data_IF_886074089533
#
_entry.id   IF_886074089533
#
_cell.length_a   1.000
_cell.length_b   1.000
_cell.length_c   1.000
_cell.angle_alpha   90.00
_cell.angle_beta   90.00
_cell.angle_gamma   90.00
#
_symmetry.space_group_name_H-M   'P 1'
#
loop_
_entity.id
_entity.type
_entity.pdbx_description
1 polymer ?
#
# COMPACT_ATOMS: atom_id res chain seq x y z
N UNK A 1 12.04 -14.08 -12.89
CA UNK A 1 11.24 -14.58 -11.74
C UNK A 1 11.58 -14.04 -10.06
N UNK A 2 12.97 -14.93 -9.62
CA UNK A 2 12.94 -14.76 -8.39
C UNK A 2 12.84 -13.23 -7.68
N UNK A 3 13.35 -12.03 -8.85
CA UNK A 3 13.75 -10.51 -8.37
C UNK A 3 12.43 -10.12 -7.91
N UNK A 4 11.57 -10.45 -8.90
CA UNK A 4 9.99 -9.71 -9.20
C UNK A 4 8.78 -10.31 -7.90
N UNK A 5 9.55 -11.69 -7.68
CA UNK A 5 8.95 -12.42 -6.13
C UNK A 5 9.59 -11.87 -5.07
N UNK A 6 10.66 -11.44 -5.16
CA UNK A 6 11.32 -10.79 -3.92
C UNK A 6 10.66 -9.31 -3.26
N UNK A 7 10.26 -8.76 -4.29
CA UNK A 7 10.11 -6.95 -4.81
C UNK A 7 8.45 -7.68 -4.38
N UNK A 8 7.58 -8.44 -4.96
CA UNK A 8 6.15 -8.63 -4.94
C UNK A 8 6.14 -8.71 -2.96
N UNK A 9 6.76 -9.74 -2.71
CA UNK A 9 6.97 -9.72 -1.03
C UNK A 9 6.95 -8.61 -0.43
N UNK A 10 8.16 -8.10 -0.95
CA UNK A 10 8.84 -6.58 0.05
C UNK A 10 7.66 -6.15 -0.12
N UNK A 11 7.52 -5.23 -1.24
CA UNK A 11 6.29 -4.19 -1.24
C UNK A 11 4.80 -4.59 -0.56
N UNK A 12 4.86 -6.21 -0.38
CA UNK A 12 3.03 -6.67 0.13
C UNK A 12 3.50 -6.37 1.66
N UNK A 13 4.91 -6.38 2.32
CA UNK A 13 5.05 -6.31 3.39
C UNK A 13 4.91 -5.05 3.62
N UNK A 14 5.84 -3.85 3.08
CA UNK A 14 5.66 -2.93 3.49
C UNK A 14 4.57 -2.07 3.48
N UNK A 15 3.73 -2.32 2.15
CA UNK A 15 1.86 -2.29 2.15
C UNK A 15 1.44 -2.07 3.39
N UNK A 16 1.29 -3.42 3.73
CA UNK A 16 1.15 -3.83 5.24
C UNK A 16 1.27 -3.14 6.77
N UNK A 17 3.09 -2.53 6.76
CA UNK A 17 3.42 -1.61 7.63
C UNK A 17 2.90 -0.23 7.62
N UNK A 18 2.79 0.18 6.40
CA UNK A 18 2.44 1.54 6.00
C UNK A 18 0.64 1.41 6.23
N UNK A 19 0.38 0.58 5.76
CA UNK A 19 -1.37 0.29 6.43
C UNK A 19 -1.74 0.23 7.92
N UNK A 20 -0.95 0.05 8.42
CA UNK A 20 -1.36 -0.71 10.03
C UNK A 20 -1.07 0.90 10.55
N UNK A 21 0.15 1.68 10.10
CA UNK A 21 0.97 3.33 10.74
C UNK A 21 -0.41 4.19 9.98
N UNK A 22 -0.76 3.93 9.04
CA UNK A 22 -1.77 4.84 8.96
C UNK A 22 -3.19 4.98 9.50
N UNK A 23 -3.59 3.74 9.84
CA UNK A 23 -4.87 3.51 10.55
C UNK A 23 -4.97 3.99 11.70
N UNK A 24 -3.69 3.85 12.44
CA UNK A 24 -3.16 4.53 14.10
C UNK A 24 -3.04 5.84 14.82
N UNK A 25 -3.23 6.96 12.71
CA UNK A 25 -3.33 8.20 12.94
C UNK A 25 -4.61 8.74 13.86
N UNK A 26 -4.32 9.48 14.48
CA UNK A 26 -5.75 10.40 15.18
C UNK A 26 -5.46 11.62 14.60
N UNK A 27 -5.26 11.81 12.99
CA UNK A 27 -5.19 12.75 12.02
C UNK A 27 -5.32 12.81 10.90
N UNK A 28 -7.08 13.58 10.27
CA UNK A 28 -6.86 13.17 9.30
C UNK A 28 -5.69 13.50 7.78
N UNK A 29 -5.39 14.92 8.47
CA UNK A 29 -4.13 15.27 7.98
C UNK A 29 -2.73 14.32 7.55
N UNK A 30 -2.67 13.62 8.39
CA UNK A 30 -1.26 12.83 8.79
C UNK A 30 -1.91 11.16 7.94
N UNK A 31 -2.97 11.08 8.00
CA UNK A 31 -3.70 9.68 7.66
C UNK A 31 -4.07 9.99 5.70
N UNK A 32 -4.14 11.44 5.55
CA UNK A 32 -4.05 11.51 4.44
C UNK A 32 -2.55 11.48 3.60
N UNK A 33 -1.84 12.28 4.00
CA UNK A 33 0.12 11.91 4.02
C UNK A 33 0.20 10.44 3.46
N UNK A 34 0.02 9.47 4.61
CA UNK A 34 0.65 8.21 5.08
C UNK A 34 -0.44 7.69 3.64
N UNK A 35 -1.42 7.75 2.88
CA UNK A 35 -1.93 7.58 1.71
C UNK A 35 -0.94 7.58 0.70
N UNK A 36 -0.88 9.40 0.67
CA UNK A 36 -0.62 9.67 -0.55
C UNK A 36 0.67 9.02 -1.01
N UNK A 37 1.82 8.88 0.32
CA UNK A 37 2.64 8.27 0.51
C UNK A 37 2.91 6.85 0.01
N UNK A 38 1.84 6.22 0.58
CA UNK A 38 1.64 4.82 -0.12
C UNK A 38 0.83 4.66 -1.32
N UNK A 39 -0.09 5.41 -1.27
CA UNK A 39 -0.10 5.58 -3.32
C UNK A 39 0.80 5.86 -4.35
N UNK A 40 1.78 7.16 -3.74
CA UNK A 40 2.69 7.47 -4.30
C UNK A 40 3.60 5.98 -4.60
N UNK A 41 4.38 5.56 -3.77
CA UNK A 41 5.38 4.71 -3.22
C UNK A 41 4.86 3.32 -4.92
N UNK A 42 3.83 3.02 -4.71
CA UNK A 42 3.05 2.12 -5.70
C UNK A 42 3.28 2.14 -7.18
N UNK A 43 2.80 3.83 -7.50
CA UNK A 43 3.40 4.18 -8.59
C UNK A 43 4.58 4.09 -9.00
N UNK A 44 5.56 4.63 -8.18
CA UNK A 44 6.93 4.42 -8.80
C UNK A 44 7.32 2.63 -8.68
N UNK A 45 7.21 2.36 -8.24
CA UNK A 45 7.03 0.32 -8.49
C UNK A 45 6.17 -0.06 -9.24
N UNK A 46 5.41 0.71 -10.20
CA UNK A 46 4.42 0.51 -11.34
C UNK A 46 5.17 0.29 -12.58
N UNK A 47 6.51 1.11 -12.40
CA UNK A 47 7.55 0.55 -13.99
C UNK A 47 8.48 -0.47 -13.89
N UNK A 48 8.42 -0.66 -12.29
CA UNK A 48 9.14 -1.96 -12.52
C UNK A 48 8.49 -3.32 -12.83
N UNK A 49 6.70 -3.30 -12.19
CA UNK A 49 5.88 -4.57 -11.90
C UNK A 49 5.43 -4.69 -14.07
N UNK A 50 5.49 -3.89 -14.56
CA UNK A 50 4.63 -3.55 -15.74
C UNK A 50 6.11 -4.62 -16.85
N UNK A 51 7.36 -4.40 -16.37
CA UNK A 51 7.99 -4.55 -17.27
C UNK A 51 8.57 -6.20 -16.83
N UNK A 52 8.11 -6.69 -15.54
CA UNK A 52 8.95 -7.54 -14.85
C UNK A 52 7.68 -8.79 -14.95
N UNK A 53 8.22 -9.79 -14.89
CA UNK A 53 7.38 -11.21 -14.72
C UNK A 53 6.22 -11.30 -13.50
N UNK A 54 5.01 -11.23 -14.61
CA UNK A 54 4.03 -11.03 -13.48
C UNK A 54 3.49 -12.15 -12.43
N UNK A 55 4.17 -13.31 -13.21
CA UNK A 55 3.81 -14.78 -12.23
C UNK A 55 4.81 -14.98 -11.12
N UNK A 56 5.67 -14.04 -10.81
CA UNK A 56 7.06 -14.02 -10.07
C UNK A 56 6.41 -12.81 -8.88
N UNK A 57 6.02 -11.54 -9.46
CA UNK A 57 5.41 -10.88 -8.68
C UNK A 57 3.98 -11.11 -7.78
N UNK A 58 3.22 -11.99 -8.75
CA UNK A 58 1.72 -12.71 -8.29
C UNK A 58 2.43 -13.94 -7.13
N UNK A 59 3.60 -14.86 -6.72
CA UNK A 59 3.74 -15.25 -6.29
C UNK A 59 4.13 -14.98 -5.15
N UNK A 60 5.23 -13.43 -5.12
CA UNK A 60 5.89 -12.33 -4.19
C UNK A 60 4.60 -11.83 -3.10
N UNK A 61 3.56 -11.42 -3.91
CA UNK A 61 2.40 -11.17 -3.23
C UNK A 61 1.64 -11.40 -2.53
N UNK A 62 1.54 -12.90 -3.00
CA UNK A 62 0.35 -14.26 -2.27
C UNK A 62 1.30 -14.58 -0.86
N UNK A 63 2.61 -14.67 -1.06
CA UNK A 63 3.89 -15.24 0.06
C UNK A 63 3.61 -13.85 0.85
N UNK A 64 4.00 -12.65 0.52
CA UNK A 64 3.51 -11.57 1.68
C UNK A 64 2.04 -11.20 1.83
N UNK A 65 1.38 -11.61 1.26
CA UNK A 65 0.04 -11.01 1.82
C UNK A 65 -0.15 -11.99 3.17
N UNK A 66 0.53 -13.68 3.14
CA UNK A 66 0.40 -13.97 4.48
C UNK A 66 0.80 -13.40 5.45
N UNK A 67 2.56 -12.97 5.23
CA UNK A 67 3.09 -12.15 5.94
C UNK A 67 2.61 -10.60 6.45
N UNK A 68 2.13 -9.97 5.59
CA UNK A 68 0.98 -8.65 5.91
C UNK A 68 0.41 -9.07 6.88
N UNK A 69 -0.80 -9.96 6.36
CA UNK A 69 -1.68 -10.63 7.42
C UNK A 69 -1.54 -10.53 8.94
N UNK A 70 -0.48 -11.41 8.93
CA UNK A 70 0.15 -11.78 10.42
C UNK A 70 0.54 -10.30 10.83
N UNK A 71 1.46 -9.60 10.54
CA UNK A 71 1.85 -7.87 10.92
C UNK A 71 1.00 -7.42 11.57
N UNK A 72 -0.62 -7.11 10.04
CA UNK A 72 -0.98 -6.17 10.60
C UNK A 72 -2.35 -6.99 11.79
N UNK A 73 -2.60 -8.34 12.14
CA UNK A 73 -3.02 -8.55 13.19
C UNK A 73 -2.53 -8.65 14.35
N UNK A 74 -0.68 -8.55 14.65
CA UNK A 74 0.06 -8.75 15.75
C UNK A 74 0.27 -7.05 15.91
N UNK A 75 0.30 -6.24 14.87
CA UNK A 75 0.78 -4.61 15.20
C UNK A 75 -0.55 -3.88 14.76
N UNK A 76 -1.42 -4.32 14.07
CA UNK A 76 -2.55 -3.55 13.84
C UNK A 76 -3.03 -2.69 15.19
N UNK A 77 -4.25 -1.65 14.84
CA UNK A 77 -4.65 -1.20 15.89
C UNK A 77 -6.04 -2.61 15.88
N UNK A 78 -6.60 -2.17 17.50
CA UNK A 78 -7.71 -3.27 17.47
C UNK A 78 -8.84 -2.83 16.76
N UNK A 79 -9.12 -1.57 16.81
CA UNK A 79 -10.13 -0.57 15.66
C UNK A 79 -9.36 0.43 15.47
N UNK A 80 -10.13 0.64 14.12
CA UNK A 80 -9.41 1.77 13.30
C UNK A 80 -10.04 3.30 13.68
N UNK A 81 -9.59 4.47 13.64
CA UNK A 81 -10.08 5.83 14.04
C UNK A 81 -10.29 5.95 12.91
N UNK A 82 -12.03 7.01 13.35
CA UNK A 82 -13.25 7.29 12.48
C UNK A 82 -12.46 8.22 11.53
N UNK A 83 -11.47 9.05 12.00
CA UNK A 83 -10.41 9.95 11.05
C UNK A 83 -9.75 8.98 10.14
N UNK A 84 -9.12 8.23 10.67
CA UNK A 84 -8.31 6.99 9.46
C UNK A 84 -8.92 6.27 8.63
N UNK A 85 -10.14 5.78 9.02
CA UNK A 85 -11.37 5.55 8.07
C UNK A 85 -12.06 6.40 7.30
N UNK A 86 -12.27 7.37 7.19
CA UNK A 86 -12.78 8.84 6.24
C UNK A 86 -11.06 8.95 5.57
N UNK A 87 -9.85 8.80 6.30
CA UNK A 87 -8.77 8.74 5.07
C UNK A 87 -8.62 7.49 3.96
N UNK A 88 -8.59 6.64 4.85
CA UNK A 88 -8.61 5.23 3.85
C UNK A 88 -9.55 5.28 2.73
N UNK A 89 -11.05 5.13 3.75
CA UNK A 89 -12.19 4.26 2.26
C UNK A 89 -12.37 5.68 1.71
N UNK A 90 -12.78 7.26 2.17
CA UNK A 90 -13.08 8.33 1.69
C UNK A 90 -12.59 8.99 1.01
N UNK A 91 -11.26 8.93 1.50
CA UNK A 91 -10.05 9.90 0.64
C UNK A 91 -9.36 8.93 -0.20
N UNK A 92 -9.00 7.80 0.18
CA UNK A 92 -8.07 7.31 -0.56
C UNK A 92 -8.30 6.70 -1.97
N UNK A 93 -9.45 6.64 -2.45
CA UNK A 93 -10.17 5.89 -3.74
C UNK A 93 -9.71 7.69 -4.48
N UNK A 94 -9.90 8.78 -4.27
CA UNK A 94 -10.03 10.17 -4.66
C UNK A 94 -8.19 10.50 -4.80
N UNK A 95 -7.37 9.82 -3.99
CA UNK A 95 -5.87 10.21 -3.98
C UNK A 95 -5.39 9.22 -4.63
N UNK A 96 -5.97 8.01 -5.08
CA UNK A 96 -5.35 7.15 -5.73
C UNK A 96 -5.64 7.45 -7.48
N UNK A 97 -7.17 8.05 -7.50
CA UNK A 97 -7.14 8.52 -8.57
C UNK A 97 -6.74 9.91 -9.30
N UNK A 98 -6.20 10.82 -8.22
CA UNK A 98 -5.70 12.04 -8.40
C UNK A 98 -4.21 11.69 -9.08
N UNK A 99 -3.36 10.52 -8.78
CA UNK A 99 -1.69 10.28 -8.91
C UNK A 99 -1.94 9.56 -9.92
N UNK A 100 -2.96 9.06 -10.37
CA UNK A 100 -3.02 7.66 -11.69
C UNK A 100 -2.82 8.81 -13.02
N UNK A 101 -3.94 10.09 -12.89
CA UNK A 101 -4.39 10.96 -13.43
C UNK A 101 -3.03 12.07 -13.92
N UNK A 102 -2.51 12.51 -12.70
CA UNK A 102 -0.72 12.94 -12.28
C UNK A 102 0.20 12.28 -13.34
N UNK A 103 0.42 10.94 -13.31
CA UNK A 103 0.92 9.75 -14.09
C UNK A 103 1.44 9.99 -15.01
N UNK A 104 -0.50 9.99 -15.79
CA UNK A 104 -0.80 9.52 -17.03
C UNK A 104 -0.62 11.11 -18.53
N UNK A 105 -0.30 12.21 -17.26
CA UNK A 105 0.16 13.32 -17.44
C UNK A 105 1.53 14.02 -17.73
N UNK A 106 2.22 13.27 -16.85
CA UNK A 106 3.71 13.21 -16.79
C UNK A 106 4.27 12.41 -18.03
#
# INVERSE_FOLDING_TARGET
MLMEMVLGFLFTVAWALSYTLVIRQRSAARALLGVTLLFGAMLLFNRYRFNGSLSGWFIGISAGFFAGLWLVQHYGPEEPTEESAVAVFLMGPVVMVLLMVLVLLL
#
